data_IF_169663648671
#
_entry.id   IF_169663648671
#
_cell.length_a   1.000
_cell.length_b   1.000
_cell.length_c   1.000
_cell.angle_alpha   90.00
_cell.angle_beta   90.00
_cell.angle_gamma   90.00
#
_symmetry.space_group_name_H-M   'P 1'
#
loop_
_entity.id
_entity.type
_entity.pdbx_description
1 polymer ?
#
# COMPACT_ATOMS: atom_id res chain seq x y z
N UNK A 1 14.56 42.63 -8.65
CA UNK A 1 16.06 42.82 -9.37
C UNK A 1 16.86 42.25 -8.00
N UNK A 2 17.06 41.11 -7.97
CA UNK A 2 18.46 40.85 -7.43
C UNK A 2 19.78 40.45 -7.76
N UNK A 3 20.72 40.66 -8.48
CA UNK A 3 22.01 40.29 -8.72
C UNK A 3 22.69 39.53 -8.43
N UNK A 4 23.11 38.27 -8.90
CA UNK A 4 24.08 37.43 -8.59
C UNK A 4 25.52 38.05 -8.75
N UNK A 5 26.17 38.33 -8.20
CA UNK A 5 28.14 38.70 -8.37
C UNK A 5 28.23 37.17 -8.64
N UNK A 6 29.71 36.70 -9.43
CA UNK A 6 29.56 35.61 -9.95
C UNK A 6 31.40 35.87 -8.97
N UNK A 7 31.84 34.75 -8.33
CA UNK A 7 32.93 34.84 -7.42
C UNK A 7 33.92 34.24 -8.27
N UNK A 8 35.60 34.51 -8.54
CA UNK A 8 36.37 33.74 -9.19
C UNK A 8 36.93 33.05 -8.91
N UNK A 9 37.66 32.25 -9.90
CA UNK A 9 38.33 31.01 -9.68
C UNK A 9 39.51 31.35 -8.81
N UNK A 10 39.25 29.85 -7.86
CA UNK A 10 40.52 29.73 -6.77
C UNK A 10 40.89 28.53 -7.70
N UNK A 11 42.36 28.30 -7.63
CA UNK A 11 43.24 27.05 -8.20
C UNK A 11 43.11 26.16 -7.48
N UNK A 12 43.57 24.91 -7.84
CA UNK A 12 43.66 23.56 -7.14
C UNK A 12 44.44 23.57 -6.38
N UNK A 13 45.18 23.35 -4.66
CA UNK A 13 45.88 22.64 -4.26
C UNK A 13 46.05 21.26 -4.59
N UNK A 14 47.18 20.95 -4.26
CA UNK A 14 47.37 19.06 -4.56
C UNK A 14 47.00 18.62 -3.50
N UNK A 15 46.17 17.33 -3.82
CA UNK A 15 45.74 16.48 -2.84
C UNK A 15 47.19 15.23 -1.93
N UNK A 16 47.35 15.51 -0.67
CA UNK A 16 48.12 14.33 -0.47
C UNK A 16 48.01 13.15 -0.51
N UNK A 17 49.02 12.09 -0.89
CA UNK A 17 48.95 10.95 -1.14
C UNK A 17 48.65 10.32 0.30
N UNK A 18 47.46 9.19 0.40
CA UNK A 18 47.09 8.28 1.53
C UNK A 18 47.73 7.25 1.53
N UNK A 19 49.06 7.28 2.59
CA UNK A 19 49.78 5.93 2.86
C UNK A 19 48.83 4.75 2.75
N UNK A 20 48.84 3.45 2.49
CA UNK A 20 47.91 2.40 2.62
C UNK A 20 48.09 2.10 4.21
N UNK A 21 47.56 1.76 4.56
CA UNK A 21 47.62 1.00 5.86
C UNK A 21 47.22 -0.10 5.98
N UNK A 22 47.77 -1.23 6.46
CA UNK A 22 47.83 -2.54 6.58
C UNK A 22 46.37 -3.04 6.88
N UNK A 23 45.74 -3.58 6.28
CA UNK A 23 44.71 -4.43 6.50
C UNK A 23 44.72 -4.84 7.90
N UNK A 24 43.91 -4.57 8.55
CA UNK A 24 43.32 -5.37 9.89
C UNK A 24 42.97 -7.13 9.64
N UNK A 25 43.69 -7.93 9.89
CA UNK A 25 42.98 -9.40 10.10
C UNK A 25 42.28 -9.67 11.29
N UNK A 26 41.24 -9.93 11.32
CA UNK A 26 40.36 -10.27 12.18
C UNK A 26 40.71 -11.53 12.86
N UNK A 27 41.16 -11.81 14.70
CA UNK A 27 41.49 -12.80 14.81
C UNK A 27 40.38 -13.07 16.20
N UNK A 28 39.35 -13.83 15.74
CA UNK A 28 38.44 -14.34 17.14
C UNK A 28 39.00 -14.66 18.20
N UNK A 29 39.07 -13.64 19.50
CA UNK A 29 39.34 -14.52 20.57
C UNK A 29 38.12 -14.56 21.33
N UNK A 30 37.83 -16.03 21.71
CA UNK A 30 36.48 -16.21 22.64
C UNK A 30 36.98 -15.85 24.05
N UNK A 31 36.24 -14.72 24.60
CA UNK A 31 36.13 -14.30 25.87
C UNK A 31 34.83 -14.21 26.14
N UNK A 32 34.19 -15.29 27.02
CA UNK A 32 32.54 -15.33 27.36
C UNK A 32 32.09 -13.86 28.27
N UNK A 33 31.07 -13.03 27.87
CA UNK A 33 30.80 -12.11 28.70
C UNK A 33 29.62 -12.48 29.57
N UNK A 34 30.52 -12.54 30.97
CA UNK A 34 29.40 -12.60 32.62
C UNK A 34 27.55 -11.68 32.27
N UNK A 35 27.01 -12.34 32.40
CA UNK A 35 25.79 -11.64 32.66
C UNK A 35 25.88 -11.00 34.16
N UNK A 36 25.12 -9.20 33.87
CA UNK A 36 24.84 -8.82 35.40
C UNK A 36 23.84 -9.76 35.70
N UNK A 37 23.43 -9.52 36.92
CA UNK A 37 22.59 -9.92 37.94
C UNK A 37 21.20 -9.36 37.82
N UNK A 38 20.11 -10.18 37.75
CA UNK A 38 19.04 -9.94 37.63
C UNK A 38 18.37 -10.18 38.58
N UNK A 39 17.41 -9.16 39.30
CA UNK A 39 16.36 -9.30 40.76
C UNK A 39 15.52 -10.31 40.53
N UNK A 40 15.45 -11.63 41.29
CA UNK A 40 14.91 -12.40 41.67
C UNK A 40 13.59 -11.84 41.41
N UNK A 41 12.64 -12.87 39.63
CA UNK A 41 11.18 -12.30 40.47
C UNK A 41 10.53 -13.81 41.07
N UNK A 42 9.43 -13.36 41.50
CA UNK A 42 8.43 -14.05 42.58
C UNK A 42 8.01 -14.79 41.63
N UNK A 43 7.67 -16.30 41.82
CA UNK A 43 7.42 -17.74 41.29
C UNK A 43 5.71 -16.98 41.31
N UNK A 44 5.30 -16.89 39.43
CA UNK A 44 4.10 -17.28 39.04
C UNK A 44 4.08 -18.81 39.29
N UNK A 45 2.46 -19.36 39.46
CA UNK A 45 2.46 -20.69 39.55
C UNK A 45 2.54 -21.18 38.39
N UNK A 46 3.07 -21.81 38.12
CA UNK A 46 3.04 -22.64 36.04
C UNK A 46 1.73 -23.46 36.32
N UNK A 47 0.92 -23.59 35.67
CA UNK A 47 -0.33 -23.63 35.35
C UNK A 47 0.17 -24.57 33.82
N UNK A 48 1.23 -24.91 33.96
CA UNK A 48 1.24 -25.91 32.64
C UNK A 48 0.61 -27.04 31.93
N UNK A 49 -0.24 -27.60 32.93
CA UNK A 49 -1.14 -27.89 32.40
C UNK A 49 -2.48 -27.88 31.84
N UNK A 50 -2.90 -26.81 31.48
CA UNK A 50 -3.63 -26.42 30.64
C UNK A 50 -3.25 -26.28 28.91
N UNK A 51 -1.81 -25.79 28.97
CA UNK A 51 -0.94 -26.03 27.44
C UNK A 51 -1.17 -27.56 26.93
N UNK A 52 -0.36 -28.13 28.04
CA UNK A 52 -0.59 -29.71 27.08
C UNK A 52 -2.23 -30.43 26.73
N UNK A 53 -3.19 -30.04 27.73
CA UNK A 53 -4.28 -30.33 26.89
C UNK A 53 -4.72 -30.34 25.54
N UNK A 54 -4.30 -28.78 25.17
CA UNK A 54 -5.39 -28.67 24.18
C UNK A 54 -4.19 -29.14 23.06
N UNK A 55 -3.40 -29.67 23.19
CA UNK A 55 -2.85 -30.64 22.05
C UNK A 55 -2.84 -31.84 21.88
N UNK A 56 -4.02 -32.46 22.43
CA UNK A 56 -4.67 -33.48 22.53
C UNK A 56 -5.77 -33.47 21.67
N UNK A 57 -5.35 -33.73 20.37
CA UNK A 57 -6.46 -33.58 19.40
C UNK A 57 -5.74 -33.27 17.90
N UNK A 58 -4.76 -32.97 17.54
CA UNK A 58 -4.03 -32.26 16.57
C UNK A 58 -3.25 -33.74 16.49
N UNK A 59 -4.09 -34.30 15.51
CA UNK A 59 -3.65 -35.35 14.47
C UNK A 59 -2.59 -35.15 13.46
N UNK A 60 -1.89 -34.71 13.48
CA UNK A 60 -0.88 -34.71 12.62
C UNK A 60 -1.22 -35.82 11.62
N UNK A 61 -2.24 -35.50 10.18
CA UNK A 61 -1.84 -36.96 9.82
C UNK A 61 -1.23 -37.15 8.66
N UNK A 62 -0.22 -36.03 8.68
CA UNK A 62 1.13 -36.71 7.94
C UNK A 62 2.65 -35.68 8.44
N UNK A 63 3.38 -36.53 8.92
CA UNK A 63 4.70 -35.06 9.44
C UNK A 63 5.68 -35.60 8.04
N UNK A 64 5.77 -33.83 7.43
CA UNK A 64 6.53 -33.53 6.76
C UNK A 64 7.75 -32.47 7.07
N UNK A 65 8.69 -33.64 7.06
CA UNK A 65 10.06 -32.65 7.47
C UNK A 65 10.24 -31.17 6.60
N UNK A 66 10.23 -30.00 7.36
CA UNK A 66 11.03 -28.80 7.17
C UNK A 66 11.91 -29.11 5.72
N UNK A 67 12.20 -29.40 4.53
CA UNK A 67 12.92 -29.20 3.94
C UNK A 67 13.76 -27.11 4.12
N UNK A 68 15.20 -27.75 4.26
CA UNK A 68 15.94 -26.36 4.22
C UNK A 68 16.29 -25.63 2.86
N UNK A 69 15.45 -24.46 2.57
CA UNK A 69 14.46 -24.25 1.84
C UNK A 69 15.52 -22.53 1.71
N UNK A 70 16.36 -21.82 1.16
CA UNK A 70 16.59 -20.51 0.69
C UNK A 70 14.89 -19.95 0.28
N UNK A 71 15.15 -18.60 1.21
CA UNK A 71 13.87 -17.68 0.28
C UNK A 71 13.32 -18.18 -0.88
N UNK A 72 14.78 -17.82 -2.15
CA UNK A 72 14.46 -18.15 -3.43
C UNK A 72 13.31 -19.82 -3.97
N UNK A 73 14.29 -20.63 -2.77
CA UNK A 73 14.26 -22.05 -3.51
C UNK A 73 12.79 -22.49 -2.64
N UNK A 74 11.93 -21.55 -1.93
CA UNK A 74 10.63 -21.56 -1.09
C UNK A 74 9.60 -20.95 -2.25
N UNK A 75 10.49 -20.11 -2.94
CA UNK A 75 9.38 -19.08 -3.95
C UNK A 75 8.98 -19.82 -4.74
N UNK A 76 10.17 -20.76 -5.24
CA UNK A 76 10.01 -21.52 -6.91
C UNK A 76 9.34 -22.60 -6.64
N UNK A 77 9.02 -23.42 -5.40
CA UNK A 77 8.79 -24.62 -5.07
C UNK A 77 7.14 -24.16 -4.76
N UNK A 78 7.18 -22.88 -4.26
CA UNK A 78 5.70 -22.22 -3.89
C UNK A 78 4.59 -22.40 -4.84
N UNK A 79 3.05 -22.78 -4.90
CA UNK A 79 1.98 -22.46 -5.58
C UNK A 79 2.04 -20.65 -6.19
N UNK A 80 2.90 -20.19 -5.40
CA UNK A 80 2.58 -18.78 -5.33
C UNK A 80 3.28 -18.17 -7.11
N UNK A 81 2.96 -17.14 -7.30
CA UNK A 81 3.01 -16.45 -8.61
C UNK A 81 2.75 -15.04 -8.27
N UNK A 82 3.73 -14.34 -8.44
CA UNK A 82 3.14 -12.73 -8.82
C UNK A 82 2.22 -12.11 -9.41
N UNK A 83 2.12 -13.65 -10.70
CA UNK A 83 1.07 -12.86 -11.74
C UNK A 83 1.92 -11.70 -12.75
N UNK A 84 0.86 -11.43 -13.55
CA UNK A 84 1.02 -10.05 -14.40
C UNK A 84 0.02 -8.89 -14.11
N UNK A 85 1.01 -8.32 -13.13
CA UNK A 85 0.07 -6.99 -12.66
C UNK A 85 -0.30 -5.54 -12.97
N UNK A 86 -0.83 -5.12 -13.09
CA UNK A 86 -0.50 -3.84 -13.42
C UNK A 86 -0.98 -2.47 -12.68
N UNK A 87 -0.07 -1.54 -12.02
CA UNK A 87 -0.41 -0.57 -11.12
C UNK A 87 -1.00 0.70 -11.87
N UNK A 88 -2.60 0.80 -11.32
CA UNK A 88 -3.67 1.48 -11.80
C UNK A 88 -3.68 2.88 -10.73
N UNK A 89 -3.71 4.32 -11.16
CA UNK A 89 -3.39 5.43 -10.25
C UNK A 89 -4.96 5.75 -10.76
N UNK A 90 -5.65 6.66 -9.63
CA UNK A 90 -6.72 7.93 -9.88
C UNK A 90 -5.93 9.27 -9.53
N UNK A 91 -5.19 10.14 -10.05
CA UNK A 91 -4.63 11.34 -9.77
C UNK A 91 -5.65 12.31 -11.01
N UNK A 92 -6.89 12.46 -10.24
CA UNK A 92 -7.41 13.63 -10.89
C UNK A 92 -6.25 15.39 -11.54
N UNK A 93 -5.71 15.38 -11.00
CA UNK A 93 -4.47 16.81 -11.09
C UNK A 93 -3.24 16.25 -12.30
N UNK A 94 -3.47 15.12 -12.88
CA UNK A 94 -2.69 14.96 -13.69
C UNK A 94 -3.53 14.06 -15.17
N UNK A 95 -3.62 14.19 -16.32
CA UNK A 95 -4.19 13.75 -17.56
C UNK A 95 -4.52 12.31 -17.32
N UNK A 96 -6.02 12.08 -17.74
CA UNK A 96 -6.19 10.20 -17.56
C UNK A 96 -5.48 9.68 -19.11
N UNK A 97 -5.05 8.57 -18.95
CA UNK A 97 -4.84 7.75 -20.33
C UNK A 97 -3.22 8.14 -20.46
N UNK A 98 -2.73 8.06 -19.01
CA UNK A 98 -1.01 8.51 -19.11
C UNK A 98 -0.28 7.54 -18.48
N UNK A 99 0.59 7.15 -18.92
CA UNK A 99 1.63 6.53 -18.25
C UNK A 99 2.48 7.46 -17.21
N UNK A 100 2.20 7.14 -15.72
CA UNK A 100 3.36 8.13 -14.92
C UNK A 100 4.35 7.84 -14.57
N UNK A 101 5.38 8.16 -14.22
CA UNK A 101 6.74 7.47 -13.70
C UNK A 101 7.64 8.45 -12.67
N UNK A 102 7.60 8.61 -11.19
CA UNK A 102 8.62 9.04 -10.83
C UNK A 102 9.59 9.15 -10.70
N UNK A 103 10.42 10.15 -11.07
CA UNK A 103 11.29 10.55 -11.35
C UNK A 103 12.84 9.78 -10.73
N UNK A 104 12.79 9.54 -9.64
CA UNK A 104 13.72 9.13 -8.63
C UNK A 104 13.24 7.61 -7.38
N UNK A 105 12.01 7.57 -7.62
CA UNK A 105 11.31 6.55 -6.79
C UNK A 105 11.87 5.29 -6.95
N UNK A 106 12.86 4.26 -6.68
CA UNK A 106 12.83 2.81 -6.88
C UNK A 106 13.69 2.65 -5.93
N UNK A 107 13.44 1.66 -5.37
CA UNK A 107 14.35 0.50 -4.39
C UNK A 107 15.50 -0.20 -4.94
N UNK A 108 15.52 -0.59 -5.66
CA UNK A 108 16.94 -1.24 -6.24
C UNK A 108 17.36 -0.44 -7.58
N UNK A 109 18.69 -0.23 -7.26
CA UNK A 109 20.12 0.13 -8.34
C UNK A 109 19.52 -0.30 -9.71
N UNK A 110 19.42 0.34 -10.97
CA UNK A 110 18.91 0.37 -11.73
C UNK A 110 17.46 -0.75 -11.92
N UNK A 111 17.10 -0.46 -11.12
CA UNK A 111 15.67 -1.26 -11.22
C UNK A 111 14.43 -0.37 -11.97
N UNK A 112 13.58 -1.13 -11.88
CA UNK A 112 11.91 -0.09 -12.42
C UNK A 112 11.98 1.10 -11.22
N UNK A 113 11.57 2.06 -12.12
CA UNK A 113 11.09 3.18 -11.34
C UNK A 113 9.01 3.27 -10.87
N UNK A 114 8.52 3.66 -9.48
CA UNK A 114 7.68 3.65 -9.59
C UNK A 114 6.90 4.18 -11.06
N UNK A 115 5.79 3.51 -11.21
CA UNK A 115 5.11 3.44 -12.33
C UNK A 115 3.74 3.30 -12.08
N UNK A 116 2.59 4.34 -12.77
CA UNK A 116 1.61 3.91 -12.57
C UNK A 116 0.55 4.37 -13.90
N UNK A 117 -0.64 3.39 -13.73
CA UNK A 117 -1.22 4.21 -15.06
C UNK A 117 -2.15 4.91 -14.80
N UNK A 118 -2.26 6.35 -15.01
CA UNK A 118 -3.53 6.81 -14.58
C UNK A 118 -4.80 6.80 -15.46
N UNK A 119 -5.89 6.40 -14.67
CA UNK A 119 -7.20 6.29 -15.24
C UNK A 119 -8.19 6.82 -14.54
N UNK A 120 -9.38 6.47 -14.96
CA UNK A 120 -10.55 6.71 -14.36
C UNK A 120 -11.01 5.99 -13.21
N UNK A 121 -11.82 6.42 -11.96
CA UNK A 121 -12.26 5.53 -11.31
C UNK A 121 -12.93 4.28 -11.01
N UNK A 122 -13.96 4.90 -11.88
CA UNK A 122 -14.93 3.34 -12.70
C UNK A 122 -14.31 2.63 -13.10
N UNK A 123 -12.93 2.73 -13.66
CA UNK A 123 -12.13 1.42 -14.51
C UNK A 123 -11.68 0.53 -13.29
N UNK A 124 -11.42 1.46 -11.97
CA UNK A 124 -10.77 1.02 -11.22
C UNK A 124 -11.31 -0.05 -10.51
N UNK A 125 -12.69 0.78 -10.25
CA UNK A 125 -13.33 -0.22 -9.29
C UNK A 125 -14.01 -1.32 -10.01
N UNK A 126 -14.01 -1.00 -11.07
CA UNK A 126 -14.78 -2.55 -12.02
C UNK A 126 -13.24 -3.37 -12.08
N UNK A 127 -12.32 -3.20 -12.18
CA UNK A 127 -11.19 -4.23 -12.23
C UNK A 127 -10.84 -4.56 -10.80
N UNK A 128 -11.53 -4.31 -9.60
CA UNK A 128 -11.31 -4.58 -8.59
C UNK A 128 -12.44 -5.64 -8.31
N UNK A 129 -13.22 -4.90 -8.55
CA UNK A 129 -14.69 -5.91 -8.12
C UNK A 129 -14.44 -7.36 -9.72
N UNK A 130 -14.17 -7.35 -10.55
CA UNK A 130 -14.46 -8.44 -11.31
C UNK A 130 -12.64 -8.97 -10.94
N UNK A 131 -12.28 -8.53 -10.33
CA UNK A 131 -10.89 -9.78 -9.52
C UNK A 131 -11.37 -10.64 -7.97
N UNK A 132 -12.11 -9.14 -7.55
CA UNK A 132 -12.74 -9.88 -5.98
C UNK A 132 -13.67 -11.09 -6.32
N UNK A 133 -14.56 -11.27 -7.42
CA UNK A 133 -15.53 -11.69 -8.21
C UNK A 133 -14.79 -13.33 -8.46
N UNK A 134 -13.45 -13.00 -8.98
CA UNK A 134 -12.90 -14.34 -9.12
C UNK A 134 -11.90 -15.16 -8.34
N UNK A 135 -12.40 -14.39 -6.69
CA UNK A 135 -11.50 -14.77 -5.44
C UNK A 135 -10.08 -14.30 -5.54
N UNK A 136 -9.67 -13.25 -6.15
CA UNK A 136 -8.31 -12.80 -6.23
C UNK A 136 -8.76 -11.15 -5.70
N UNK A 137 -7.85 -11.52 -3.81
CA UNK A 137 -7.76 -9.70 -3.66
C UNK A 137 -7.06 -9.08 -3.92
N UNK A 138 -7.32 -7.44 -4.26
CA UNK A 138 -6.53 -6.53 -4.51
C UNK A 138 -5.86 -5.52 -3.41
N UNK A 139 -4.84 -5.06 -3.60
CA UNK A 139 -3.93 -4.62 -3.01
C UNK A 139 -4.32 -2.71 -3.31
N UNK A 140 -4.83 -1.78 -2.15
CA UNK A 140 -5.02 -0.91 -2.41
C UNK A 140 -4.18 0.27 -1.90
N UNK A 141 -4.06 1.83 -2.21
CA UNK A 141 -3.28 2.98 -1.35
C UNK A 141 -4.56 3.86 -1.05
N UNK A 142 -4.49 4.02 -0.32
CA UNK A 142 -5.30 5.10 -0.05
C UNK A 142 -5.07 6.29 1.48
N UNK A 143 -5.80 7.03 1.69
CA UNK A 143 -5.52 8.35 2.42
C UNK A 143 -6.82 7.44 3.90
N UNK A 144 -6.12 7.71 5.14
CA UNK A 144 -6.36 7.40 6.50
C UNK A 144 -6.94 8.45 7.37
N UNK A 145 -6.53 9.48 7.28
CA UNK A 145 -6.89 10.94 8.13
C UNK A 145 -7.98 10.90 8.59
N UNK A 146 -9.31 10.74 7.60
CA UNK A 146 -10.44 10.67 8.32
C UNK A 146 -11.27 9.38 8.74
N UNK A 147 -10.23 8.18 8.75
CA UNK A 147 -10.89 7.38 9.08
C UNK A 147 -11.34 7.02 10.72
N UNK A 148 -12.31 6.80 10.98
CA UNK A 148 -13.11 6.21 12.46
C UNK A 148 -12.47 5.12 12.73
N UNK A 149 -11.34 5.10 13.25
CA UNK A 149 -10.56 3.70 13.90
C UNK A 149 -11.57 3.13 14.82
N UNK A 150 -12.29 3.59 15.38
CA UNK A 150 -13.18 3.08 16.26
C UNK A 150 -14.55 2.23 15.59
N UNK A 151 -14.94 2.60 14.32
CA UNK A 151 -16.18 2.20 14.05
C UNK A 151 -16.05 1.00 13.21
N UNK A 152 -14.91 0.93 12.36
CA UNK A 152 -14.53 -0.13 11.49
C UNK A 152 -14.90 0.14 10.07
N UNK A 153 -15.30 1.11 10.26
CA UNK A 153 -16.15 1.84 8.75
C UNK A 153 -15.69 3.01 8.69
N UNK A 154 -15.23 2.80 7.42
CA UNK A 154 -14.36 4.00 5.91
C UNK A 154 -15.53 4.68 5.52
N UNK A 155 -16.47 5.76 5.70
CA UNK A 155 -17.33 6.40 4.88
C UNK A 155 -17.63 7.93 5.00
N UNK A 156 -17.27 8.41 4.13
CA UNK A 156 -17.21 10.39 4.29
C UNK A 156 -18.42 10.78 5.44
N UNK A 157 -19.41 10.11 5.64
CA UNK A 157 -20.08 10.77 6.90
C UNK A 157 -19.66 11.15 8.32
N UNK A 158 -18.57 9.84 7.95
CA UNK A 158 -17.71 10.00 9.63
C UNK A 158 -16.89 12.08 9.92
N UNK A 159 -16.93 12.49 8.93
CA UNK A 159 -16.72 13.49 9.24
C UNK A 159 -17.53 14.55 8.75
N UNK A 160 -18.31 14.95 9.95
CA UNK A 160 -18.76 16.49 9.74
C UNK A 160 -18.47 17.62 10.21
N UNK A 161 -16.86 18.14 9.80
CA UNK A 161 -16.20 19.34 10.27
C UNK A 161 -17.07 20.18 9.41
N UNK A 162 -17.34 20.39 8.56
CA UNK A 162 -17.70 20.95 7.58
C UNK A 162 -18.90 21.67 8.17
N UNK A 163 -20.25 20.91 8.27
CA UNK A 163 -21.02 21.13 8.63
C UNK A 163 -21.38 21.84 10.33
N UNK A 164 -20.30 21.11 11.10
CA UNK A 164 -20.47 21.71 12.67
C UNK A 164 -19.60 23.05 12.72
N UNK A 165 -18.85 23.10 12.15
CA UNK A 165 -18.36 24.66 11.84
C UNK A 165 -18.80 25.66 11.12
N UNK A 166 -19.64 25.03 10.05
CA UNK A 166 -20.13 26.09 9.10
C UNK A 166 -19.41 26.24 7.95
N UNK A 167 -18.15 25.68 7.52
CA UNK A 167 -17.39 25.95 6.78
C UNK A 167 -17.83 25.90 5.59
N UNK A 168 -17.81 27.16 4.73
CA UNK A 168 -18.46 27.37 2.74
C UNK A 168 -17.82 25.86 2.09
N UNK A 169 -18.98 25.26 1.78
CA UNK A 169 -18.68 24.01 0.37
C UNK A 169 -17.88 24.67 -0.86
N UNK A 170 -17.77 26.00 -0.96
CA UNK A 170 -17.28 26.51 -2.07
C UNK A 170 -15.56 26.05 -1.65
N UNK A 171 -15.46 26.53 -0.99
CA UNK A 171 -13.53 26.27 -0.01
C UNK A 171 -13.48 24.42 -0.27
N UNK A 172 -14.29 24.02 -0.28
CA UNK A 172 -14.05 22.20 -0.87
C UNK A 172 -13.00 21.76 -1.57
N UNK A 173 -12.13 21.80 -1.74
CA UNK A 173 -10.90 21.35 -2.59
C UNK A 173 -12.05 19.98 -3.73
N UNK A 174 -11.12 19.63 -4.81
CA UNK A 174 -11.49 18.21 -5.52
C UNK A 174 -10.58 17.16 -5.30
N UNK A 175 -11.06 16.49 -5.13
CA UNK A 175 -9.50 14.99 -4.90
C UNK A 175 -8.47 15.33 -5.37
N UNK A 176 -8.12 15.53 -6.52
CA UNK A 176 -6.80 15.97 -7.26
C UNK A 176 -5.82 17.47 -6.67
N UNK A 177 -6.94 18.62 -6.32
CA UNK A 177 -6.24 19.51 -5.70
C UNK A 177 -6.11 19.28 -4.29
N UNK A 178 -6.92 18.28 -3.66
CA UNK A 178 -6.36 18.20 -2.24
C UNK A 178 -4.79 17.58 -2.47
N UNK A 179 -5.00 16.57 -3.03
CA UNK A 179 -3.44 15.62 -3.42
C UNK A 179 -2.50 16.92 -3.60
N UNK A 180 -2.40 17.41 -4.81
CA UNK A 180 -1.58 18.62 -5.16
C UNK A 180 -1.42 19.65 -4.46
N UNK A 181 -2.32 19.73 -3.09
CA UNK A 181 -1.52 20.86 -2.59
C UNK A 181 -1.67 20.52 -1.34
N UNK A 182 -0.94 19.20 -1.01
CA UNK A 182 -1.06 18.32 0.39
C UNK A 182 -1.51 18.68 1.49
N UNK A 183 -3.18 18.46 0.79
CA UNK A 183 -4.02 18.72 1.98
C UNK A 183 -4.88 17.03 2.54
N UNK A 184 -4.08 16.25 1.62
CA UNK A 184 -4.65 14.79 1.67
C UNK A 184 -3.42 14.31 0.75
N UNK A 185 -2.60 12.58 1.55
CA UNK A 185 -1.84 12.00 1.16
C UNK A 185 -2.23 10.21 0.65
N UNK A 186 -1.46 9.59 -0.34
CA UNK A 186 -1.70 8.49 0.06
C UNK A 186 -0.56 7.92 1.08
N UNK A 187 -1.21 7.19 2.08
CA UNK A 187 -0.38 6.86 2.88
C UNK A 187 -0.74 5.44 3.78
N UNK A 188 -1.47 4.90 3.34
CA UNK A 188 -1.53 3.50 3.67
C UNK A 188 -1.98 2.68 2.56
N UNK A 189 -1.63 1.25 3.02
CA UNK A 189 -1.81 -0.24 1.94
C UNK A 189 -2.79 -1.24 2.72
N UNK A 190 -3.66 -1.57 2.18
CA UNK A 190 -4.50 -2.49 2.42
C UNK A 190 -4.77 -3.30 1.31
N UNK A 191 -5.78 -4.25 1.72
CA UNK A 191 -6.17 -5.22 0.57
C UNK A 191 -7.50 -5.50 1.12
N UNK A 192 -8.19 -5.11 -0.58
CA UNK A 192 -9.57 -5.43 -1.18
C UNK A 192 -10.28 -6.88 -0.77
N UNK A 193 -11.13 -7.85 0.11
CA UNK A 193 -11.17 -9.05 0.10
C UNK A 193 -12.76 -9.01 -0.24
N UNK A 194 -13.81 -8.41 -0.63
CA UNK A 194 -14.74 -8.50 -0.45
C UNK A 194 -15.95 -7.04 -1.25
N UNK A 195 -16.34 -7.15 -1.88
CA UNK A 195 -17.63 -5.87 -2.27
C UNK A 195 -18.72 -6.92 -2.56
N UNK A 196 -20.00 -5.95 -2.44
CA UNK A 196 -21.42 -5.90 -2.61
C UNK A 196 -21.41 -5.98 -4.26
N UNK A 197 -22.10 -6.99 -4.89
CA UNK A 197 -22.42 -7.58 -6.24
C UNK A 197 -23.80 -6.88 -6.54
N UNK A 198 -24.53 -6.39 -5.73
CA UNK A 198 -26.22 -6.08 -6.04
C UNK A 198 -25.97 -4.65 -6.49
N UNK A 199 -26.54 -3.84 -7.19
CA UNK A 199 -26.93 -2.25 -7.57
C UNK A 199 -28.44 -1.83 -7.37
N UNK A 200 -28.91 -3.15 -6.81
CA UNK A 200 -30.59 -3.04 -6.86
C UNK A 200 -30.50 -2.32 -5.06
N UNK A 201 -30.80 -0.36 -5.60
CA UNK A 201 -31.27 0.45 -4.79
C UNK A 201 -31.96 -0.27 -3.82
N UNK A 202 -32.46 -0.72 -2.53
CA UNK A 202 -33.49 -1.76 -1.66
C UNK A 202 -34.89 -0.99 -2.14
N UNK A 203 -35.19 -2.27 -3.16
CA UNK A 203 -36.92 -1.60 -3.13
C UNK A 203 -37.41 -1.84 -1.65
N UNK A 204 -38.66 -0.98 -1.40
CA UNK A 204 -39.11 -0.42 -0.18
C UNK A 204 -39.59 -1.72 0.02
N UNK A 205 -39.89 -3.03 -0.27
CA UNK A 205 -40.51 -4.04 -0.23
C UNK A 205 -40.01 -5.46 -0.60
N UNK A 206 -39.58 -6.44 0.75
CA UNK A 206 -39.80 -7.88 0.60
C UNK A 206 -38.91 -8.56 1.10
N UNK A 207 -37.43 -8.37 0.57
CA UNK A 207 -36.23 -8.94 0.90
C UNK A 207 -34.84 -8.31 0.74
N UNK A 208 -34.78 -7.35 1.82
CA UNK A 208 -33.77 -7.11 1.60
C UNK A 208 -32.69 -7.79 2.88
N UNK A 209 -32.06 -8.87 1.87
CA UNK A 209 -30.42 -8.97 1.64
C UNK A 209 -29.62 -7.28 2.63
N UNK A 210 -29.24 -7.49 3.91
CA UNK A 210 -28.71 -6.89 4.60
C UNK A 210 -27.92 -5.09 3.83
N UNK A 211 -28.64 -4.79 3.57
CA UNK A 211 -27.86 -3.78 2.62
C UNK A 211 -28.29 -2.50 3.23
N UNK A 212 -27.09 -1.80 4.11
CA UNK A 212 -27.18 -0.90 4.92
C UNK A 212 -27.29 0.21 4.08
N UNK A 213 -28.35 1.34 4.38
CA UNK A 213 -28.98 3.06 3.95
C UNK A 213 -27.25 3.11 3.26
N UNK A 214 -26.18 2.85 3.73
CA UNK A 214 -24.83 3.26 3.17
C UNK A 214 -24.55 2.60 1.52
N UNK A 215 -24.90 2.32 1.17
CA UNK A 215 -24.99 1.47 -0.77
C UNK A 215 -24.10 0.54 -0.20
N UNK A 216 -23.45 0.01 -1.81
CA UNK A 216 -22.22 -0.98 -1.90
C UNK A 216 -21.07 -0.37 -0.96
N UNK A 217 -20.83 -1.60 -0.39
CA UNK A 217 -19.64 -1.93 0.77
C UNK A 217 -18.93 -2.61 0.22
N UNK A 218 -17.36 -2.28 0.32
CA UNK A 218 -16.30 -3.03 0.19
C UNK A 218 -15.28 -3.53 1.15
N UNK A 219 -15.07 -4.74 1.40
CA UNK A 219 -14.19 -5.48 2.74
C UNK A 219 -13.45 -5.21 2.70
N UNK A 220 -12.64 -4.48 3.37
CA UNK A 220 -11.20 -4.33 3.53
C UNK A 220 -9.98 -5.02 4.44
N UNK A 221 -9.23 -5.92 4.08
CA UNK A 221 -7.93 -6.22 5.57
C UNK A 221 -6.99 -5.53 5.61
N UNK A 222 -6.94 -5.36 6.63
CA UNK A 222 -6.26 -4.33 7.13
C UNK A 222 -4.96 -5.18 8.19
N UNK A 223 -3.91 -4.50 8.17
CA UNK A 223 -2.27 -4.86 9.08
C UNK A 223 -2.47 -4.54 10.36
N UNK A 224 -3.08 -4.02 10.92
CA UNK A 224 -2.82 -3.28 12.23
C UNK A 224 -3.64 -4.27 13.65
N UNK A 225 -2.84 -4.58 14.41
CA UNK A 225 -2.92 -5.54 15.62
C UNK A 225 -4.31 -5.78 15.88
N UNK A 226 -5.39 -4.30 16.21
CA UNK A 226 -6.61 -4.37 16.70
C UNK A 226 -7.60 -4.33 15.35
N UNK A 227 -7.14 -4.12 14.79
CA UNK A 227 -8.24 -3.94 13.42
C UNK A 227 -7.87 -4.65 12.45
N UNK A 228 -8.43 -6.25 12.02
CA UNK A 228 -8.12 -6.84 10.65
C UNK A 228 -8.82 -6.82 9.76
N UNK A 229 -10.31 -5.63 10.10
CA UNK A 229 -11.11 -5.74 8.99
C UNK A 229 -12.15 -4.73 9.10
N UNK A 230 -12.05 -3.84 8.03
CA UNK A 230 -12.77 -2.60 7.87
C UNK A 230 -13.83 -2.91 6.83
N UNK A 231 -15.08 -1.83 6.88
CA UNK A 231 -16.09 -2.25 5.40
C UNK A 231 -15.95 -0.68 5.36
N UNK A 232 -15.31 -0.20 4.05
CA UNK A 232 -15.81 0.79 3.21
C UNK A 232 -16.93 1.27 1.93
N UNK A 233 -17.33 2.31 2.36
CA UNK A 233 -18.50 2.88 1.55
C UNK A 233 -18.14 3.08 -0.38
N UNK A 234 -18.49 2.98 -1.32
CA UNK A 234 -18.16 2.98 -2.26
C UNK A 234 -17.71 4.36 -2.92
N UNK A 235 -18.23 5.73 -1.57
CA UNK A 235 -17.97 6.95 -2.01
C UNK A 235 -16.27 7.29 -1.02
N UNK A 236 -16.39 6.15 0.07
CA UNK A 236 -15.25 6.05 0.51
C UNK A 236 -13.99 6.00 -0.87
N UNK A 237 -14.31 4.91 -1.26
CA UNK A 237 -13.46 4.66 -2.72
C UNK A 237 -12.73 6.03 -3.08
N UNK A 238 -13.94 6.14 -4.06
CA UNK A 238 -13.88 7.47 -4.60
C UNK A 238 -13.37 8.45 -4.16
N UNK A 239 -13.27 9.24 -2.88
CA UNK A 239 -12.53 9.96 -2.55
C UNK A 239 -11.52 9.89 -2.04
N UNK A 240 -10.33 8.57 -1.70
CA UNK A 240 -9.52 8.44 -0.43
C UNK A 240 -8.92 7.41 -0.81
N UNK A 241 -9.19 6.34 -2.03
CA UNK A 241 -8.38 5.36 -2.22
C UNK A 241 -7.65 6.27 -3.87
N UNK A 242 -6.58 5.48 -3.97
CA UNK A 242 -5.76 6.14 -5.37
C UNK A 242 -5.35 5.42 -6.18
N UNK A 243 -4.55 4.36 -5.44
CA UNK A 243 -4.11 3.39 -5.90
C UNK A 243 -4.37 2.20 -6.01
N UNK A 244 -4.39 1.06 -7.22
CA UNK A 244 -4.24 -0.23 -7.28
C UNK A 244 -3.60 -1.37 -7.79
N UNK A 245 -3.21 -2.20 -7.39
CA UNK A 245 -2.33 -3.32 -8.20
C UNK A 245 -3.37 -4.74 -8.31
N UNK A 246 -3.68 -4.70 -10.03
CA UNK A 246 -4.80 -5.58 -10.32
C UNK A 246 -4.07 -6.60 -11.21
N UNK A 247 -4.76 -7.84 -11.12
CA UNK A 247 -4.00 -8.88 -12.41
C UNK A 247 -4.58 -7.97 -14.13
N UNK A 248 -3.88 -8.31 -14.57
CA UNK A 248 -3.75 -8.08 -16.49
C UNK A 248 -5.45 -8.02 -16.59
N UNK A 249 -5.96 -9.62 -16.61
CA UNK A 249 -6.78 -9.80 -17.18
C UNK A 249 -8.38 -9.74 -16.08
N UNK A 250 -8.33 -8.78 -15.40
CA UNK A 250 -9.76 -7.75 -14.59
C UNK A 250 -9.73 -6.74 -15.20
N UNK A 251 -8.47 -6.12 -16.35
CA UNK A 251 -8.18 -4.89 -16.60
C UNK A 251 -9.01 -4.66 -18.28
N UNK A 252 -10.21 -3.80 -18.56
CA UNK A 252 -10.57 -4.12 -19.91
C UNK A 252 -9.96 -3.72 -20.87
N UNK A 253 -9.40 -4.77 -21.63
CA UNK A 253 -8.26 -4.44 -22.87
C UNK A 253 -7.84 -2.94 -23.70
N UNK A 254 -8.75 -1.75 -23.97
CA UNK A 254 -8.35 -0.99 -24.59
C UNK A 254 -7.61 0.09 -23.64
N UNK A 255 -8.01 -0.32 -22.14
CA UNK A 255 -6.94 0.20 -21.12
C UNK A 255 -5.63 -0.37 -21.19
N UNK A 256 -5.71 -1.76 -21.37
CA UNK A 256 -4.40 -2.49 -21.30
C UNK A 256 -3.75 -2.08 -22.73
N UNK A 257 -4.00 -2.07 -24.11
CA UNK A 257 -3.72 -1.63 -24.84
C UNK A 257 -3.14 -0.13 -25.14
N UNK A 258 -3.80 0.36 -24.56
CA UNK A 258 -2.91 2.30 -24.14
C UNK A 258 -1.81 2.07 -22.77
N UNK A 259 -2.13 1.11 -22.00
CA UNK A 259 -0.90 1.31 -20.90
C UNK A 259 0.45 0.16 -21.60
N UNK A 260 -0.20 -0.94 -22.53
CA UNK A 260 1.49 -1.57 -23.32
C UNK A 260 1.77 -0.76 -23.95
N UNK A 261 1.24 0.03 -25.12
CA UNK A 261 1.51 1.31 -25.60
C UNK A 261 2.49 2.41 -25.30
N UNK A 262 1.62 2.92 -23.88
CA UNK A 262 2.49 3.67 -23.49
C UNK A 262 4.23 3.71 -22.96
N UNK A 263 4.06 2.16 -21.99
CA UNK A 263 5.17 1.30 -21.84
C UNK A 263 6.21 1.20 -23.20
N UNK A 264 5.65 0.61 -23.77
CA UNK A 264 6.51 0.16 -25.55
C UNK A 264 7.29 1.38 -25.61
N UNK A 265 6.43 2.42 -25.72
CA UNK A 265 7.08 4.08 -26.98
C UNK A 265 7.88 4.94 -25.68
N UNK A 266 7.90 4.27 -24.35
CA UNK A 266 8.26 4.94 -23.58
C UNK A 266 7.55 6.58 -23.43
N UNK A 267 5.98 6.61 -23.72
CA UNK A 267 5.35 7.54 -23.47
C UNK A 267 4.94 7.94 -22.50
N UNK A 268 5.50 8.78 -21.35
CA UNK A 268 5.24 8.64 -19.89
C UNK A 268 5.24 10.21 -19.58
N UNK A 269 4.82 10.65 -18.51
CA UNK A 269 4.83 12.02 -17.67
C UNK A 269 5.99 11.29 -16.64
N UNK A 270 7.19 12.11 -16.81
CA UNK A 270 8.14 12.26 -15.50
C UNK A 270 8.20 13.24 -14.35
N UNK A 271 7.17 12.62 -13.04
CA UNK A 271 6.85 12.94 -12.00
C UNK A 271 7.47 13.73 -11.03
N UNK A 272 8.45 15.04 -11.01
CA UNK A 272 9.39 15.28 -10.09
C UNK A 272 8.92 14.51 -8.59
N UNK A 273 10.61 14.50 -8.26
CA UNK A 273 10.61 13.75 -6.92
C UNK A 273 9.45 14.26 -5.90
N UNK A 274 9.29 15.72 -5.46
CA UNK A 274 8.47 16.15 -4.65
C UNK A 274 7.03 16.17 -5.14
N UNK A 275 6.54 15.19 -5.95
CA UNK A 275 5.34 15.32 -6.34
C UNK A 275 4.30 14.24 -5.62
N UNK A 276 3.26 14.27 -5.33
CA UNK A 276 2.76 13.58 -4.39
C UNK A 276 2.60 12.21 -4.38
N UNK A 277 2.62 11.95 -6.09
CA UNK A 277 2.19 10.52 -6.46
C UNK A 277 3.81 9.76 -6.47
N UNK A 278 4.94 10.29 -5.85
CA UNK A 278 5.94 9.82 -5.24
C UNK A 278 6.41 9.66 -4.10
N UNK A 279 5.41 9.95 -3.85
CA UNK A 279 5.60 9.72 -1.59
C UNK A 279 4.76 8.20 -1.58
N UNK A 280 3.61 7.75 -2.50
CA UNK A 280 3.24 6.63 -2.04
C UNK A 280 4.41 5.89 -1.71
#
# INVERSE_FOLDING_TARGET
CLQWKKDEKKEASPVPAVEEKKEHEWQETEEKPSAPDAPAASPVPADASKKEEAVKGLVIEEYRPFQRLTPLQFLEQSLFSFGEKVHLSHLPYQPEGRLLVAERVTNLYEGKRLQAFNTNMSIIKNAVRDSILAGQPVEIACEMRHADRTKFLLSEQNDKTAEIFGFDRRIVLGKGEELLYGVTSVAHGMVLIGCDDDPVAATAEGDAGLMLPLGPLWKVENSWKDVQYLYMTDSWFDAHCYDIVVDRKYVHEAVLASYDTAVREADHIVLPTGDPFCKI
#
